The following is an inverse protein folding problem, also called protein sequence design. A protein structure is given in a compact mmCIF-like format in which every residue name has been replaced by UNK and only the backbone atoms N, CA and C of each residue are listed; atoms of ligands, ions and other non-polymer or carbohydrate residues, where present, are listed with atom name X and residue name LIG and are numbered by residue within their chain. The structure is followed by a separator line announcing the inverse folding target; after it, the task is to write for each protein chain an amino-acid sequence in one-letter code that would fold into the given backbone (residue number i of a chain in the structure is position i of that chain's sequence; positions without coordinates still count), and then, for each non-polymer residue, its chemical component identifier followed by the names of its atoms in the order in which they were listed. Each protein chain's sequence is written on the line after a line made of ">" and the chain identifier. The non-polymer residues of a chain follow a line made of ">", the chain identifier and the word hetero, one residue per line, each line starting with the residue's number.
data_IF_134717515928
#
_entry.id   IF_134717515928
#
_cell.length_a   1.000
_cell.length_b   1.000
_cell.length_c   1.000
_cell.angle_alpha   90.00
_cell.angle_beta   90.00
_cell.angle_gamma   90.00
#
_symmetry.space_group_name_H-M   'P 1'
#
loop_
_entity.id
_entity.type
_entity.pdbx_description
1 polymer ?
#
# COMPACT_ATOMS: atom_id res chain seq x y z
N UNK A 1 19.95 79.99 -5.45
CA UNK A 1 20.10 79.80 -6.64
C UNK A 1 20.51 78.49 -7.55
N UNK A 2 20.43 77.97 -8.61
CA UNK A 2 19.93 77.37 -9.70
C UNK A 2 19.89 76.30 -8.95
N UNK A 3 18.62 75.54 -9.20
CA UNK A 3 17.76 74.71 -10.33
C UNK A 3 18.69 74.03 -11.45
N UNK A 4 18.53 72.23 -10.75
CA UNK A 4 18.45 71.49 -11.58
C UNK A 4 17.02 70.49 -12.10
N UNK A 5 16.12 70.89 -12.34
CA UNK A 5 15.41 70.00 -12.79
C UNK A 5 15.62 68.65 -13.70
N UNK A 6 15.73 67.60 -13.40
CA UNK A 6 15.29 66.45 -14.51
C UNK A 6 14.37 65.52 -14.31
N UNK A 7 13.50 65.74 -15.71
CA UNK A 7 12.12 65.24 -15.90
C UNK A 7 12.05 63.75 -16.04
N UNK A 8 11.32 63.18 -16.70
CA UNK A 8 10.84 61.56 -17.52
C UNK A 8 11.34 60.38 -16.53
N UNK A 9 10.17 59.58 -16.44
CA UNK A 9 8.85 59.41 -17.43
C UNK A 9 8.43 58.24 -16.38
N UNK A 10 7.27 58.15 -16.77
CA UNK A 10 5.85 56.82 -16.73
C UNK A 10 6.11 55.51 -16.58
N UNK A 11 5.31 55.19 -16.06
CA UNK A 11 5.23 53.12 -15.85
C UNK A 11 4.82 52.77 -17.05
N UNK A 12 5.46 51.67 -17.88
CA UNK A 12 4.92 50.96 -18.71
C UNK A 12 5.11 49.30 -17.95
N UNK A 13 4.06 48.77 -17.89
CA UNK A 13 4.17 47.47 -17.69
C UNK A 13 4.56 46.16 -19.04
N UNK A 14 6.14 44.97 -19.08
CA UNK A 14 5.59 43.93 -19.23
C UNK A 14 5.75 42.84 -18.37
N UNK A 15 4.70 42.27 -17.75
CA UNK A 15 4.70 40.95 -16.84
C UNK A 15 4.90 39.68 -18.04
N UNK A 16 6.26 39.79 -18.50
CA UNK A 16 6.56 38.36 -19.06
C UNK A 16 7.31 37.55 -18.33
N UNK A 17 6.70 36.53 -17.65
CA UNK A 17 7.67 36.03 -16.55
C UNK A 17 6.78 34.94 -15.90
N UNK A 18 5.82 33.56 -16.61
CA UNK A 18 5.04 32.67 -15.91
C UNK A 18 6.31 31.73 -15.67
N UNK A 19 7.24 32.17 -14.21
CA UNK A 19 7.94 31.11 -13.69
C UNK A 19 6.76 30.17 -13.25
N UNK A 20 7.22 29.11 -13.78
CA UNK A 20 6.63 27.75 -13.54
C UNK A 20 7.74 27.45 -11.68
N UNK A 21 6.78 27.40 -11.19
CA UNK A 21 7.30 26.83 -9.59
C UNK A 21 8.02 25.42 -10.03
N UNK A 22 8.89 25.48 -9.94
CA UNK A 22 9.49 24.03 -10.40
C UNK A 22 8.94 23.29 -9.08
N UNK A 23 8.91 22.08 -9.04
CA UNK A 23 8.10 21.39 -8.27
C UNK A 23 9.35 20.67 -7.92
N UNK A 24 9.83 21.22 -6.63
CA UNK A 24 10.98 20.33 -5.68
C UNK A 24 10.86 19.36 -5.42
N UNK A 25 12.02 18.28 -6.28
CA UNK A 25 11.35 17.12 -5.75
C UNK A 25 11.35 16.43 -4.57
N UNK A 26 10.21 16.49 -4.13
CA UNK A 26 9.98 16.06 -2.56
C UNK A 26 10.02 14.85 -1.94
N UNK A 27 11.99 14.35 -1.60
CA UNK A 27 12.56 13.35 -1.57
C UNK A 27 11.78 12.32 -0.50
N UNK A 28 11.56 11.01 -1.37
CA UNK A 28 10.61 10.33 -0.87
C UNK A 28 10.83 10.12 0.30
N UNK A 29 10.03 9.57 1.63
CA UNK A 29 10.29 9.35 2.70
C UNK A 29 11.07 7.91 2.71
N UNK A 30 12.32 8.15 3.45
CA UNK A 30 12.72 7.03 4.03
C UNK A 30 12.45 5.72 4.23
N UNK A 31 12.46 4.37 3.91
CA UNK A 31 11.60 3.38 4.12
C UNK A 31 11.71 2.82 5.73
N UNK A 32 10.74 2.33 6.33
CA UNK A 32 10.91 1.94 7.27
C UNK A 32 12.13 0.51 7.54
N UNK A 33 11.84 -0.13 6.59
CA UNK A 33 12.51 -1.45 6.16
C UNK A 33 13.61 -1.28 5.26
N UNK A 34 15.24 -1.86 5.34
CA UNK A 34 15.95 -2.45 4.61
C UNK A 34 15.06 -3.28 3.44
N UNK A 35 15.59 -3.81 2.42
CA UNK A 35 15.10 -5.11 1.56
C UNK A 35 13.75 -5.38 1.40
N UNK A 36 12.78 -3.77 1.91
CA UNK A 36 11.19 -4.57 1.63
C UNK A 36 10.98 -5.87 1.68
N UNK A 37 10.07 -6.52 0.79
CA UNK A 37 9.41 -7.68 1.21
C UNK A 37 10.49 -9.03 1.64
N UNK A 38 11.93 -8.85 1.71
CA UNK A 38 12.67 -9.53 2.13
C UNK A 38 12.54 -9.94 3.57
N UNK A 39 12.69 -8.37 4.21
CA UNK A 39 12.54 -8.22 5.83
C UNK A 39 11.38 -8.53 6.34
N UNK A 40 10.05 -8.41 5.50
CA UNK A 40 8.77 -8.70 5.80
C UNK A 40 8.37 -10.56 6.36
N UNK A 41 9.52 -11.35 4.90
CA UNK A 41 9.08 -12.14 5.31
C UNK A 41 9.50 -13.51 5.71
N UNK A 42 11.00 -12.46 6.46
CA UNK A 42 11.97 -13.78 7.12
C UNK A 42 11.91 -13.27 8.64
N UNK A 43 10.96 -12.35 9.08
CA UNK A 43 10.81 -12.22 10.80
C UNK A 43 9.28 -11.78 11.04
N UNK A 44 8.21 -13.18 10.92
CA UNK A 44 7.11 -13.03 11.64
C UNK A 44 6.69 -12.34 12.45
N UNK A 45 7.02 -12.61 13.85
CA UNK A 45 7.04 -11.42 14.88
C UNK A 45 7.00 -10.23 14.92
N UNK A 46 8.47 -9.95 14.21
CA UNK A 46 8.69 -8.59 13.70
C UNK A 46 7.98 -8.52 12.97
N UNK A 47 7.39 -8.67 12.01
CA UNK A 47 6.87 -8.01 10.67
C UNK A 47 5.54 -8.17 11.87
N UNK A 48 4.55 -8.50 12.39
CA UNK A 48 3.35 -8.53 13.17
C UNK A 48 3.82 -6.92 13.92
N UNK A 49 4.95 -6.97 14.95
CA UNK A 49 5.05 -5.78 15.70
C UNK A 49 5.23 -4.58 15.07
N UNK A 50 5.73 -4.49 13.80
CA UNK A 50 6.11 -3.56 12.73
C UNK A 50 4.49 -2.84 11.89
N UNK A 51 3.85 -3.87 11.45
CA UNK A 51 2.30 -3.65 11.07
C UNK A 51 1.67 -2.96 12.00
N UNK A 52 1.91 -3.34 13.53
CA UNK A 52 1.25 -2.65 14.85
C UNK A 52 1.66 -1.62 15.11
N UNK A 53 3.01 -1.48 14.64
CA UNK A 53 3.33 0.40 14.88
C UNK A 53 2.60 1.08 13.97
N UNK A 54 2.28 0.97 12.77
CA UNK A 54 1.97 1.55 11.56
C UNK A 54 0.20 1.18 11.68
N UNK A 55 -0.73 1.05 12.63
CA UNK A 55 -1.58 1.00 13.49
C UNK A 55 -2.65 -0.23 12.78
N UNK A 56 -2.32 -1.37 12.14
CA UNK A 56 -3.06 -2.42 11.93
C UNK A 56 -3.71 -3.45 13.03
N UNK A 57 -3.42 -2.96 14.69
CA UNK A 57 -4.25 -3.85 14.87
C UNK A 57 -4.53 -5.22 15.38
N UNK A 58 -3.28 -5.88 14.67
CA UNK A 58 -3.13 -7.40 14.71
C UNK A 58 -2.83 -7.73 16.06
N UNK A 59 -4.00 -9.11 15.91
CA UNK A 59 -3.57 -10.09 17.53
C UNK A 59 -2.65 -10.69 17.60
N UNK A 60 -2.40 -11.58 18.47
CA UNK A 60 -1.07 -12.36 18.83
C UNK A 60 -0.97 -13.43 17.51
N UNK A 61 -0.01 -13.68 16.70
CA UNK A 61 0.72 -14.91 15.90
C UNK A 61 0.85 -15.87 16.54
N UNK A 62 0.13 -16.37 16.43
CA UNK A 62 -0.73 -18.29 16.97
C UNK A 62 -1.04 -18.68 16.09
N UNK A 63 -0.74 -20.35 16.64
CA UNK A 63 -0.74 -21.37 16.08
C UNK A 63 -2.66 -21.26 15.19
N UNK A 64 -2.77 -21.77 13.79
CA UNK A 64 -3.88 -21.45 13.28
C UNK A 64 -3.55 -22.98 12.42
N UNK A 65 -4.42 -24.30 12.22
CA UNK A 65 -4.42 -25.02 11.47
C UNK A 65 -3.06 -25.60 11.91
N UNK A 66 -2.22 -26.00 10.45
CA UNK A 66 -1.07 -26.40 10.28
C UNK A 66 -0.16 -25.31 10.41
N UNK A 67 -0.29 -23.50 9.91
CA UNK A 67 0.71 -22.79 10.63
C UNK A 67 0.85 -22.21 11.66
N UNK A 68 1.58 -20.79 11.57
CA UNK A 68 1.09 -19.37 12.30
C UNK A 68 -0.22 -18.60 11.84
N UNK A 69 -0.71 -18.10 12.30
CA UNK A 69 -1.36 -16.59 11.51
C UNK A 69 -1.91 -15.59 13.08
N UNK A 70 -1.88 -14.28 12.41
CA UNK A 70 -2.56 -12.93 13.11
C UNK A 70 -3.19 -12.43 12.10
N UNK A 71 -4.59 -11.68 12.95
CA UNK A 71 -4.93 -11.30 12.32
C UNK A 71 -5.83 -9.63 13.09
N UNK A 72 -5.67 -8.77 12.25
CA UNK A 72 -6.21 -7.12 12.43
C UNK A 72 -7.26 -7.23 12.88
N UNK A 73 -7.60 -6.60 14.02
CA UNK A 73 -8.83 -6.17 14.02
C UNK A 73 -9.45 -5.36 12.87
N UNK A 74 -10.80 -5.46 12.71
CA UNK A 74 -11.86 -4.97 11.55
C UNK A 74 -11.31 -3.58 11.41
N UNK A 75 -11.55 -3.12 10.44
CA UNK A 75 -11.48 -1.38 10.07
C UNK A 75 -12.42 -1.25 8.87
N UNK A 76 -13.08 -0.20 9.60
CA UNK A 76 -14.46 0.71 8.68
C UNK A 76 -13.49 1.03 7.45
N UNK A 77 -13.77 1.25 6.21
CA UNK A 77 -13.55 1.96 4.93
C UNK A 77 -14.67 2.49 4.58
N UNK A 78 -15.22 3.41 5.30
CA UNK A 78 -16.26 4.39 5.40
C UNK A 78 -17.11 4.94 6.85
N UNK A 79 -18.04 5.97 6.38
CA UNK A 79 -18.55 6.25 7.87
C UNK A 79 -19.31 4.85 8.77
N UNK A 80 -19.15 4.69 9.65
CA UNK A 80 -19.41 3.74 10.82
C UNK A 80 -20.82 3.71 10.96
N UNK A 81 -21.36 5.40 11.50
CA UNK A 81 -22.28 5.16 11.47
C UNK A 81 -24.06 5.21 10.49
N UNK A 82 -23.43 4.77 9.24
CA UNK A 82 -24.37 4.46 8.22
C UNK A 82 -24.12 2.55 7.75
N UNK A 83 -25.11 2.17 8.43
CA UNK A 83 -24.91 0.69 8.02
C UNK A 83 -25.51 0.05 6.41
N UNK A 84 -25.56 -0.62 5.76
CA UNK A 84 -24.13 -1.83 6.52
C UNK A 84 -22.70 -1.04 5.74
N UNK A 85 -21.45 -1.53 7.02
CA UNK A 85 -20.38 -0.26 6.50
C UNK A 85 -19.68 -1.71 5.91
N UNK A 86 -18.92 -0.92 5.04
CA UNK A 86 -17.81 -1.54 4.58
C UNK A 86 -16.29 -1.79 5.25
N UNK A 87 -16.38 -3.16 5.85
CA UNK A 87 -14.59 -3.42 6.65
C UNK A 87 -13.82 -4.24 5.67
N UNK A 88 -12.74 -3.51 6.14
CA UNK A 88 -11.07 -4.19 6.09
C UNK A 88 -10.67 -4.94 6.49
N UNK A 89 -10.05 -5.85 6.41
CA UNK A 89 -9.17 -7.11 6.83
C UNK A 89 -7.91 -7.42 6.54
N UNK A 90 -7.05 -7.35 7.66
CA UNK A 90 -5.86 -7.87 7.23
C UNK A 90 -5.70 -9.51 8.21
N UNK A 91 -4.93 -10.24 7.04
CA UNK A 91 -4.15 -11.69 7.68
C UNK A 91 -3.07 -11.36 7.26
N UNK A 92 -2.04 -12.32 8.28
CA UNK A 92 -0.74 -12.75 8.23
C UNK A 92 -0.67 -13.87 8.82
N UNK A 93 0.29 -14.68 7.88
CA UNK A 93 0.23 -16.12 7.96
C UNK A 93 1.63 -16.73 7.24
N UNK A 94 2.01 -17.92 8.30
CA UNK A 94 3.32 -18.81 7.79
C UNK A 94 3.75 -19.76 8.75
N UNK A 95 5.06 -20.12 9.22
CA UNK A 95 5.80 -20.46 9.75
C UNK A 95 5.61 -19.98 11.22
N UNK A 96 6.15 -20.27 12.33
CA UNK A 96 6.70 -19.59 13.64
C UNK A 96 7.38 -18.99 13.40
N UNK A 97 8.69 -18.82 12.52
CA UNK A 97 9.78 -17.40 12.19
C UNK A 97 9.52 -16.81 11.33
N UNK A 98 8.67 -17.36 10.24
CA UNK A 98 8.34 -16.45 8.35
C UNK A 98 7.36 -16.43 8.01
N UNK A 99 6.87 -15.24 7.67
CA UNK A 99 5.54 -15.68 6.80
C UNK A 99 5.80 -15.90 5.62
N UNK A 100 4.68 -16.82 5.33
CA UNK A 100 4.36 -17.16 4.01
C UNK A 100 3.42 -16.20 3.00
N UNK A 101 2.47 -15.64 3.71
CA UNK A 101 1.30 -14.84 2.99
C UNK A 101 0.93 -13.74 4.25
N UNK A 102 0.35 -12.51 3.06
CA UNK A 102 0.00 -11.18 3.53
C UNK A 102 -2.15 -10.72 2.78
N UNK A 103 -2.43 -11.49 3.47
CA UNK A 103 -4.08 -10.94 2.69
C UNK A 103 -4.99 -9.99 3.35
N UNK A 104 -4.93 -8.92 2.73
CA UNK A 104 -6.32 -7.79 2.74
C UNK A 104 -7.34 -8.21 2.01
N UNK A 105 -8.17 -8.33 2.83
CA UNK A 105 -10.17 -7.96 2.41
C UNK A 105 -10.82 -6.91 2.28
N UNK A 106 -11.28 -6.54 2.02
CA UNK A 106 -12.20 -5.83 1.80
C UNK A 106 -14.22 -6.31 1.39
N UNK A 107 -14.77 -6.09 2.49
CA UNK A 107 -15.98 -6.61 2.64
C UNK A 107 -17.10 -5.39 2.17
N UNK A 108 -17.54 -5.17 1.09
CA UNK A 108 -18.13 -4.38 0.30
C UNK A 108 -19.60 -5.07 0.15
N UNK A 109 -20.24 -4.89 1.43
CA UNK A 109 -21.26 -4.72 1.77
C UNK A 109 -22.37 -3.37 1.53
N UNK A 110 -22.41 -2.38 1.35
CA UNK A 110 -23.03 -0.77 0.66
C UNK A 110 -22.59 -0.63 -0.20
N UNK A 111 -23.19 -0.76 -1.28
CA UNK A 111 -22.47 -0.61 -2.96
C UNK A 111 -22.59 0.97 -2.79
N UNK A 112 -23.58 1.78 -2.16
CA UNK A 112 -23.56 3.41 -2.65
C UNK A 112 -22.34 3.94 -2.18
N UNK A 113 -21.51 3.88 -1.02
CA UNK A 113 -20.36 3.46 -0.69
C UNK A 113 -18.99 2.86 -1.21
N UNK A 114 -19.56 2.29 -1.99
CA UNK A 114 -18.36 1.05 -2.71
C UNK A 114 -17.17 1.94 -3.32
N UNK A 115 -17.46 2.87 -3.86
CA UNK A 115 -15.88 3.55 -4.85
C UNK A 115 -15.66 4.13 -3.60
N UNK A 116 -15.34 5.10 -2.44
CA UNK A 116 -15.03 5.37 -1.77
C UNK A 116 -14.55 4.56 -0.93
N UNK A 117 -14.94 2.87 -0.70
CA UNK A 117 -14.50 2.39 0.53
C UNK A 117 -13.42 1.76 -0.37
N UNK A 118 -13.17 1.72 -1.60
CA UNK A 118 -12.41 0.78 -2.56
C UNK A 118 -10.85 1.69 -2.48
N UNK A 119 -11.09 2.88 -2.68
CA UNK A 119 -10.39 3.98 -2.20
C UNK A 119 -9.52 4.15 -1.09
N UNK A 120 -10.22 4.25 -0.14
CA UNK A 120 -9.75 4.01 1.07
C UNK A 120 -9.15 2.61 1.56
N UNK A 121 -9.65 1.32 0.92
CA UNK A 121 -8.49 -0.05 0.85
C UNK A 121 -7.33 0.12 0.29
N UNK A 122 -7.39 0.70 -1.09
CA UNK A 122 -6.13 1.18 -2.05
C UNK A 122 -5.37 2.26 -0.94
N UNK A 123 -5.85 3.04 -0.23
CA UNK A 123 -4.64 3.85 0.16
C UNK A 123 -4.24 3.06 1.91
N UNK A 124 -5.28 2.40 2.57
CA UNK A 124 -5.27 1.36 3.73
C UNK A 124 -3.75 0.29 3.34
N UNK A 125 -3.73 0.05 2.39
CA UNK A 125 -2.77 -0.97 1.92
C UNK A 125 -1.30 0.05 0.86
N UNK A 126 -1.73 0.68 0.20
CA UNK A 126 -0.84 1.49 -0.84
C UNK A 126 0.38 1.98 0.17
N UNK A 127 -0.26 2.66 1.39
CA UNK A 127 0.53 3.87 2.10
C UNK A 127 1.59 2.97 3.01
N UNK A 128 1.15 1.73 3.83
CA UNK A 128 1.86 1.03 4.61
C UNK A 128 3.13 0.67 3.35
N UNK A 129 2.59 -0.61 2.27
CA UNK A 129 3.96 -0.53 1.18
C UNK A 129 4.62 0.39 1.02
N UNK A 130 4.68 1.15 0.56
CA UNK A 130 5.54 3.00 0.54
C UNK A 130 6.44 3.18 1.38
N UNK A 131 6.03 3.00 2.55
CA UNK A 131 6.54 2.97 4.16
C UNK A 131 7.45 2.21 4.53
N UNK A 132 6.78 0.79 4.09
CA UNK A 132 7.90 -0.37 4.08
C UNK A 132 8.87 -0.49 2.69
N UNK A 133 8.70 0.25 1.51
CA UNK A 133 9.57 0.26 0.65
C UNK A 133 9.24 -1.16 0.14
N UNK A 134 8.20 -1.70 0.33
CA UNK A 134 7.58 -2.90 -0.55
C UNK A 134 6.86 -2.66 -1.08
N UNK A 135 7.48 -2.97 -2.65
CA UNK A 135 7.05 -2.75 -4.04
C UNK A 135 5.40 -3.89 -4.30
N UNK A 136 4.62 -2.80 -5.23
CA UNK A 136 3.04 -3.31 -5.15
C UNK A 136 2.33 -2.13 -5.31
N UNK A 137 2.26 -1.61 -4.26
CA UNK A 137 1.19 -0.87 -4.17
C UNK A 137 0.33 0.19 -4.97
N UNK A 138 1.34 0.42 -6.20
CA UNK A 138 0.29 1.08 -7.56
C UNK A 138 0.00 0.06 -8.59
N UNK A 139 -0.07 -0.95 -8.77
CA UNK A 139 -0.26 -1.87 -9.13
C UNK A 139 -1.64 -2.96 -8.68
N UNK A 140 -1.57 -3.09 -7.67
CA UNK A 140 -2.85 -3.25 -6.26
C UNK A 140 -3.75 -2.11 -6.32
N UNK A 141 -3.69 -0.80 -6.07
CA UNK A 141 -4.24 0.21 -6.41
C UNK A 141 -4.94 0.23 -7.31
N UNK A 142 -4.31 0.75 -8.53
CA UNK A 142 -4.77 0.25 -9.83
C UNK A 142 -6.18 -0.73 -10.25
N UNK A 143 -5.54 -1.98 -9.63
CA UNK A 143 -6.48 -3.03 -9.75
C UNK A 143 -7.52 -3.09 -9.31
N UNK A 144 -7.57 -2.20 -7.52
CA UNK A 144 -8.70 -2.09 -7.02
C UNK A 144 -9.42 -1.04 -7.49
N UNK A 145 -9.31 -0.31 -7.73
CA UNK A 145 -9.90 1.40 -8.09
C UNK A 145 -10.54 1.48 -10.03
N UNK A 146 -9.70 0.27 -10.70
CA UNK A 146 -10.65 -0.04 -12.04
C UNK A 146 -11.40 -1.19 -11.72
N UNK A 147 -11.63 -1.78 -10.91
CA UNK A 147 -12.10 -2.86 -10.85
C UNK A 147 -11.67 -3.89 -11.61
N UNK A 148 -10.32 -4.09 -12.01
CA UNK A 148 -9.91 -5.25 -12.35
C UNK A 148 -9.15 -6.18 -11.76
N UNK A 149 -9.43 -7.50 -11.75
CA UNK A 149 -8.80 -8.46 -11.08
C UNK A 149 -7.18 -8.82 -11.95
N UNK A 150 -6.15 -8.94 -10.82
CA UNK A 150 -5.19 -8.95 -11.53
C UNK A 150 -4.42 -10.01 -10.62
N UNK A 151 -3.09 -10.43 -10.88
CA UNK A 151 -1.70 -11.05 -10.68
C UNK A 151 -0.60 -10.60 -11.40
N UNK A 152 0.23 -10.80 -10.78
CA UNK A 152 2.17 -10.46 -10.72
C UNK A 152 3.54 -10.69 -9.61
N UNK A 153 4.32 -10.52 -10.44
CA UNK A 153 5.35 -11.09 -9.90
C UNK A 153 6.02 -9.12 -9.59
N UNK A 154 6.69 -9.11 -8.04
CA UNK A 154 7.38 -8.19 -7.67
C UNK A 154 8.66 -8.34 -7.05
N UNK A 155 9.34 -7.73 -6.83
CA UNK A 155 10.82 -7.73 -6.19
C UNK A 155 10.57 -8.49 -4.97
N UNK A 156 10.90 -9.52 -4.66
CA UNK A 156 10.40 -9.96 -3.39
C UNK A 156 9.33 -10.79 -2.95
N UNK A 157 8.12 -10.56 -3.75
CA UNK A 157 6.68 -11.23 -3.86
C UNK A 157 6.16 -11.40 -4.82
N UNK A 158 4.96 -12.81 -5.06
CA UNK A 158 4.04 -12.27 -5.67
C UNK A 158 2.88 -11.74 -5.66
N UNK A 159 1.77 -11.19 -5.81
CA UNK A 159 0.70 -10.34 -5.76
C UNK A 159 -0.71 -11.07 -6.62
N UNK A 160 -1.73 -10.98 -5.83
CA UNK A 160 -2.61 -11.08 -6.80
C UNK A 160 -4.33 -10.56 -5.79
N UNK A 161 -5.19 -9.86 -6.63
CA UNK A 161 -5.98 -9.30 -6.59
C UNK A 161 -7.34 -10.09 -7.62
N UNK A 162 -8.03 -10.57 -6.13
CA UNK A 162 -9.57 -10.92 -6.76
C UNK A 162 -10.65 -10.62 -6.03
N UNK A 163 -11.65 -10.94 -6.61
CA UNK A 163 -13.18 -10.31 -6.12
C UNK A 163 -13.72 -11.88 -6.26
N UNK A 164 -14.35 -12.00 -5.14
CA UNK A 164 -15.33 -13.19 -4.21
C UNK A 164 -16.68 -12.92 -4.42
N UNK A 165 -17.45 -13.73 -4.72
CA UNK A 165 -18.95 -13.27 -4.09
C UNK A 165 -19.14 -13.57 -2.49
N UNK A 166 -20.15 -12.13 -2.16
CA UNK A 166 -20.47 -12.60 -0.54
C UNK A 166 -21.77 -12.66 -0.32
N UNK A 167 -22.40 -13.62 0.06
CA UNK A 167 -24.37 -13.08 0.54
C UNK A 167 -24.71 -11.91 0.66
N UNK A 168 -23.71 -10.85 1.30
CA UNK A 168 -24.28 -9.62 1.19
C UNK A 168 -24.15 -8.95 0.23
N UNK A 169 -22.56 -9.31 -0.89
CA UNK A 169 -21.92 -8.20 -1.71
C UNK A 169 -21.18 -8.80 -2.24
N UNK A 170 -19.86 -8.29 -1.95
CA UNK A 170 -18.23 -8.47 -2.75
C UNK A 170 -17.48 -8.73 -1.85
N UNK A 171 -16.49 -9.35 -1.65
CA UNK A 171 -15.03 -9.15 -1.21
C UNK A 171 -14.03 -8.96 -2.48
N UNK A 172 -12.95 -7.56 -1.76
CA UNK A 172 -11.84 -8.13 -2.89
C UNK A 172 -10.67 -8.12 -1.76
N UNK A 173 -10.09 -8.98 -2.48
CA UNK A 173 -8.68 -9.63 -2.09
C UNK A 173 -7.43 -9.36 -2.25
N UNK A 174 -7.09 -8.40 -1.60
CA UNK A 174 -5.42 -8.39 -2.23
C UNK A 174 -4.49 -9.44 -1.28
N UNK A 175 -3.49 -10.19 -2.03
CA UNK A 175 -2.60 -11.89 -1.16
C UNK A 175 -1.27 -11.21 -1.80
N UNK A 176 -0.44 -10.65 -0.89
CA UNK A 176 0.69 -11.08 -0.85
C UNK A 176 1.48 -11.99 -0.58
N UNK A 177 2.37 -12.87 -1.43
CA UNK A 177 3.19 -13.97 -1.19
C UNK A 177 4.57 -14.02 -1.28
N UNK A 178 5.13 -14.55 -0.12
CA UNK A 178 6.35 -14.99 -0.29
C UNK A 178 6.79 -15.85 -1.61
N UNK A 179 7.49 -15.59 -2.06
CA UNK A 179 8.01 -16.11 -3.35
C UNK A 179 8.63 -17.77 -2.63
N UNK A 180 8.30 -19.12 -3.75
CA UNK A 180 9.08 -20.03 -3.00
C UNK A 180 10.58 -19.93 -3.76
N UNK A 181 11.22 -20.14 -2.71
CA UNK A 181 13.23 -19.87 -2.92
C UNK A 181 13.30 -20.59 -4.49
N UNK A 182 13.41 -19.19 -5.34
CA UNK A 182 13.83 -19.61 -6.57
C UNK A 182 14.75 -20.77 -6.98
N UNK A 183 14.14 -22.35 -7.58
CA UNK A 183 15.30 -22.93 -7.28
C UNK A 183 16.66 -22.86 -7.79
N UNK A 184 17.88 -22.67 -7.32
CA UNK A 184 18.88 -21.63 -7.96
C UNK A 184 18.95 -22.73 -9.28
N UNK A 185 19.35 -21.42 -10.14
CA UNK A 185 20.11 -21.68 -11.74
C UNK A 185 21.49 -22.22 -10.58
N UNK A 186 21.59 -23.59 -10.90
CA UNK A 186 22.50 -24.19 -10.52
C UNK A 186 23.11 -24.75 -12.06
N UNK A 187 23.62 -23.39 -12.67
CA UNK A 187 24.76 -23.86 -13.77
C UNK A 187 25.64 -24.98 -12.99
N UNK A 188 25.77 -25.85 -14.16
CA UNK A 188 27.18 -26.77 -13.79
C UNK A 188 28.12 -26.44 -13.77
N UNK A 189 28.65 -26.47 -13.04
CA UNK A 189 29.92 -26.00 -12.61
C UNK A 189 31.23 -26.50 -13.63
N UNK A 190 31.05 -26.15 -14.59
CA UNK A 190 32.16 -26.83 -15.94
C UNK A 190 33.88 -27.37 -15.40
N UNK A 191 33.89 -28.61 -14.91
CA UNK A 191 35.54 -28.91 -15.06
C UNK A 191 35.62 -29.34 -16.36
#
# INVERSE_FOLDING_TARGET
>A
MIRTAASLALVAAVLGGCSKSAEQPQAAPTPFVKNGWATLWNDAPGTVTLLNRMGFRLGEYVVAGQGFQSEATPTPMGDPSAPPVNMAHLTVSGDQQRLRTMRFSLDLVNAANGAFARQQFGRWIGQPLKQLGAPGAEPVVAAIEAEHPGAGTLAGATYAVTREPLPSGTRWVVTFSRPDAMAGTAEPRKK
#
